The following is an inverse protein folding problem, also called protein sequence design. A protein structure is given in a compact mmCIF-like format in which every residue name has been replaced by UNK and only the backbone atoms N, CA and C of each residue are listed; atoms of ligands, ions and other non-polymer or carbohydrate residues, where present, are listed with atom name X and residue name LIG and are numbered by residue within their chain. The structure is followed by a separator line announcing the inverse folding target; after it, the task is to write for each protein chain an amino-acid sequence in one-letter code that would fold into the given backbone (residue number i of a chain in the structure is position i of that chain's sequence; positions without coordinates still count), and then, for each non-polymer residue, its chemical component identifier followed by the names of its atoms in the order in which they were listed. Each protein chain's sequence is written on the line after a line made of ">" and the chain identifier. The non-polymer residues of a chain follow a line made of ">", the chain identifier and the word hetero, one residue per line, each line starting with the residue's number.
data_IF_255257239323
#
_entry.id   IF_255257239323
#
_cell.length_a   1.000
_cell.length_b   1.000
_cell.length_c   1.000
_cell.angle_alpha   90.00
_cell.angle_beta   90.00
_cell.angle_gamma   90.00
#
_symmetry.space_group_name_H-M   'P 1'
#
loop_
_entity.id
_entity.type
_entity.pdbx_description
1 polymer ?
#
# COMPACT_ATOMS: atom_id res chain seq x y z
N UNK A 1 -7.28 -6.10 44.40
CA UNK A 1 -7.31 -5.92 42.80
C UNK A 1 -6.31 -5.24 42.40
N UNK A 2 -4.81 -5.93 42.40
CA UNK A 2 -3.66 -5.40 41.70
C UNK A 2 -3.71 -5.11 40.39
N UNK A 3 -3.30 -4.02 39.91
CA UNK A 3 -3.48 -2.73 38.55
C UNK A 3 -1.81 -3.52 38.39
N UNK A 4 -2.01 -4.06 37.34
CA UNK A 4 -1.02 -4.94 36.48
C UNK A 4 -0.59 -3.79 35.44
N UNK A 5 0.11 -2.57 35.71
CA UNK A 5 0.51 -1.55 34.94
C UNK A 5 2.12 -2.17 33.70
N UNK A 6 1.20 -2.26 32.60
CA UNK A 6 2.19 -3.17 31.51
C UNK A 6 3.29 -2.58 31.43
N UNK A 7 4.78 -2.33 31.14
CA UNK A 7 5.81 -1.49 30.73
C UNK A 7 5.38 -0.72 29.26
N UNK A 8 5.11 0.28 29.20
CA UNK A 8 4.88 1.08 27.91
C UNK A 8 6.53 0.90 27.44
N UNK A 9 6.22 0.01 26.35
CA UNK A 9 7.79 -0.49 25.05
C UNK A 9 8.30 0.58 24.60
N UNK A 10 9.39 1.43 24.88
CA UNK A 10 9.99 2.33 24.72
C UNK A 10 10.14 1.86 22.79
N UNK A 11 9.95 3.45 22.27
CA UNK A 11 9.91 2.87 21.12
C UNK A 11 11.17 2.64 20.15
N UNK A 12 11.91 1.88 19.55
CA UNK A 12 13.11 1.29 18.88
C UNK A 12 13.33 2.72 18.32
N UNK A 13 14.78 3.14 19.07
CA UNK A 13 15.26 3.96 18.31
C UNK A 13 16.80 3.43 17.30
N UNK A 14 16.11 3.35 16.35
CA UNK A 14 16.71 2.80 14.94
C UNK A 14 16.29 3.57 13.71
N UNK A 15 16.58 4.77 13.93
CA UNK A 15 16.44 4.95 12.19
C UNK A 15 17.66 4.56 11.50
N UNK A 16 16.51 3.60 10.63
CA UNK A 16 17.63 3.02 9.74
C UNK A 16 17.66 3.59 8.59
N UNK A 17 19.13 4.10 8.18
CA UNK A 17 19.18 4.83 7.22
C UNK A 17 19.08 4.22 5.32
N UNK A 18 18.27 4.96 4.77
CA UNK A 18 18.05 4.41 3.73
C UNK A 18 19.23 5.79 2.90
N UNK A 19 20.38 6.04 3.09
CA UNK A 19 20.90 6.90 2.72
C UNK A 19 21.46 6.36 1.14
N UNK A 20 21.45 6.98 0.29
CA UNK A 20 21.74 6.48 -1.03
C UNK A 20 20.96 5.27 -1.55
N UNK A 21 19.79 4.80 -0.79
CA UNK A 21 19.02 3.84 -1.47
C UNK A 21 18.28 4.85 -2.49
N UNK A 22 17.29 3.86 -3.54
CA UNK A 22 16.32 3.64 -4.18
C UNK A 22 14.55 3.38 -3.44
N UNK A 23 14.33 3.84 -3.36
CA UNK A 23 12.21 3.07 -3.24
C UNK A 23 11.48 3.74 -3.41
N UNK A 24 10.91 2.83 -4.58
CA UNK A 24 9.90 2.79 -5.65
C UNK A 24 8.56 2.52 -4.60
N UNK A 25 7.86 3.74 -4.54
CA UNK A 25 6.47 3.76 -4.05
C UNK A 25 5.84 3.96 -5.50
N UNK A 26 4.73 2.42 -5.65
CA UNK A 26 2.92 2.48 -6.80
C UNK A 26 2.37 2.72 -5.68
N UNK A 27 1.30 3.94 -6.40
CA UNK A 27 0.43 4.12 -5.24
C UNK A 27 0.92 5.47 -4.42
N UNK A 28 1.96 6.03 -4.50
CA UNK A 28 3.07 6.86 -3.88
C UNK A 28 2.20 7.91 -3.74
N UNK A 29 1.28 8.61 -4.58
CA UNK A 29 1.00 9.83 -4.70
C UNK A 29 -0.24 10.62 -3.49
N UNK A 30 -0.80 9.46 -2.66
CA UNK A 30 -1.50 9.91 -1.61
C UNK A 30 -1.63 8.68 -0.43
N UNK A 31 -2.26 8.96 0.77
CA UNK A 31 -2.35 7.81 1.47
C UNK A 31 -1.38 7.41 2.16
N UNK A 32 -1.81 5.99 2.34
CA UNK A 32 -0.48 5.41 2.91
C UNK A 32 0.69 5.13 1.96
N UNK A 33 0.52 5.27 0.82
CA UNK A 33 1.81 5.45 -0.16
C UNK A 33 2.49 6.96 0.17
N UNK A 34 2.08 7.64 0.08
CA UNK A 34 2.28 9.05 0.28
C UNK A 34 3.41 8.91 1.57
N UNK A 35 2.58 8.53 2.53
CA UNK A 35 3.13 8.89 4.09
C UNK A 35 4.68 7.85 4.08
N UNK A 36 4.59 6.80 3.29
CA UNK A 36 5.81 5.73 2.58
C UNK A 36 7.05 6.57 2.06
N UNK A 37 6.47 7.15 0.60
CA UNK A 37 7.35 8.08 0.13
C UNK A 37 8.57 8.77 1.06
N UNK A 38 7.47 10.04 1.64
CA UNK A 38 7.80 10.82 2.34
C UNK A 38 8.64 10.01 3.84
N UNK A 39 8.41 8.83 4.61
CA UNK A 39 9.20 8.56 5.68
C UNK A 39 10.64 7.54 4.46
N UNK A 40 10.26 7.44 3.58
CA UNK A 40 11.51 7.41 2.65
C UNK A 40 12.84 7.95 2.67
N UNK A 41 11.95 9.37 2.37
CA UNK A 41 13.00 10.47 2.08
C UNK A 41 13.45 11.35 3.39
N UNK A 42 12.67 10.79 4.37
CA UNK A 42 13.47 11.56 5.49
C UNK A 42 14.30 10.55 5.81
N UNK A 43 14.52 9.17 5.78
CA UNK A 43 15.87 8.19 6.12
C UNK A 43 16.90 8.58 4.83
N UNK A 44 16.78 9.19 4.24
CA UNK A 44 17.56 9.55 3.03
C UNK A 44 17.63 8.62 1.99
N UNK A 45 16.52 8.36 1.47
CA UNK A 45 16.76 7.79 0.45
C UNK A 45 16.00 8.83 -0.89
N UNK A 46 16.57 8.21 -1.74
CA UNK A 46 15.23 8.90 -3.35
C UNK A 46 14.29 7.79 -3.35
N UNK A 47 13.12 8.89 -3.20
CA UNK A 47 12.02 8.40 -3.41
C UNK A 47 11.69 8.45 -4.84
N UNK A 48 10.85 7.37 -5.45
CA UNK A 48 10.45 7.40 -6.40
C UNK A 48 8.84 6.95 -6.54
N UNK A 49 7.40 8.25 -6.76
CA UNK A 49 5.81 7.91 -6.77
C UNK A 49 5.65 7.62 -8.24
N UNK A 50 5.24 6.53 -8.13
CA UNK A 50 4.76 6.11 -9.15
C UNK A 50 3.18 5.80 -9.10
N UNK A 51 2.39 6.45 -10.29
CA UNK A 51 0.96 6.99 -10.12
C UNK A 51 0.18 6.78 -11.18
N UNK A 52 -1.09 6.79 -11.59
CA UNK A 52 -1.80 6.80 -12.72
C UNK A 52 -1.23 8.33 -13.68
N UNK A 53 -1.60 9.15 -13.05
CA UNK A 53 -1.45 10.89 -13.46
C UNK A 53 0.06 11.37 -12.69
N UNK A 54 1.18 11.76 -13.24
CA UNK A 54 1.90 12.80 -12.85
C UNK A 54 1.03 14.40 -12.29
N UNK A 55 1.62 15.23 -11.36
CA UNK A 55 1.21 16.34 -11.16
C UNK A 55 2.50 17.17 -11.15
N UNK A 56 2.04 18.41 -11.34
CA UNK A 56 2.85 19.87 -11.29
C UNK A 56 3.06 20.32 -9.90
N UNK A 57 3.88 20.66 -9.82
CA UNK A 57 4.82 21.48 -8.19
C UNK A 57 3.52 22.44 -7.94
N UNK A 58 2.77 23.09 -8.68
CA UNK A 58 0.89 24.00 -8.59
C UNK A 58 0.74 23.19 -8.22
N UNK A 59 0.03 21.53 -8.46
CA UNK A 59 -1.31 20.70 -8.70
C UNK A 59 -1.04 20.38 -6.50
N UNK A 60 -0.10 19.84 -6.68
CA UNK A 60 0.93 19.35 -5.25
C UNK A 60 2.17 19.41 -5.04
N UNK A 61 2.47 20.81 -4.68
CA UNK A 61 3.64 21.50 -3.58
C UNK A 61 4.50 20.27 -3.13
N UNK A 62 3.23 19.37 -2.07
CA UNK A 62 4.43 18.67 -1.24
C UNK A 62 4.61 17.40 -2.37
N UNK A 63 4.13 16.96 -3.45
CA UNK A 63 5.29 16.32 -4.12
C UNK A 63 6.42 16.68 -4.79
N UNK A 64 7.01 18.12 -4.34
CA UNK A 64 7.91 18.96 -4.63
C UNK A 64 9.25 17.93 -4.52
N UNK A 65 10.31 17.65 -5.07
CA UNK A 65 11.38 16.74 -4.55
C UNK A 65 11.38 15.05 -4.69
N UNK A 66 10.23 14.92 -4.82
CA UNK A 66 9.98 13.41 -5.80
C UNK A 66 10.13 13.45 -6.83
N UNK A 67 11.02 11.94 -7.87
CA UNK A 67 10.74 11.53 -8.97
C UNK A 67 9.03 11.19 -9.01
N UNK A 68 8.92 11.67 -10.15
CA UNK A 68 7.46 10.78 -10.41
C UNK A 68 7.60 10.16 -11.78
N UNK A 69 6.68 8.90 -11.69
CA UNK A 69 6.45 8.17 -12.73
C UNK A 69 5.30 7.93 -13.15
N UNK A 70 4.52 7.90 -14.15
CA UNK A 70 3.44 7.20 -14.66
C UNK A 70 3.27 5.71 -14.51
N UNK A 71 2.56 5.38 -13.95
CA UNK A 71 2.25 3.89 -14.10
C UNK A 71 0.90 3.60 -13.61
N UNK A 72 0.16 3.02 -14.85
CA UNK A 72 -1.49 2.54 -14.50
C UNK A 72 -1.16 0.82 -14.23
N UNK A 73 -1.57 0.39 -12.95
CA UNK A 73 -1.85 -0.90 -12.23
C UNK A 73 -2.32 -1.71 -13.18
N UNK A 74 -3.17 -1.46 -13.58
CA UNK A 74 -3.94 -2.07 -14.90
C UNK A 74 -3.79 -2.38 -15.81
N UNK A 75 -2.26 -1.63 -16.87
CA UNK A 75 -2.03 -2.10 -17.95
C UNK A 75 -0.83 -2.48 -17.69
N UNK A 76 -0.37 -3.42 -18.30
CA UNK A 76 1.30 -4.15 -17.98
C UNK A 76 1.91 -3.74 -19.10
N UNK A 77 1.58 -3.16 -19.81
CA UNK A 77 2.74 -2.10 -20.32
C UNK A 77 3.31 -1.31 -19.93
N UNK A 78 2.49 -0.38 -19.60
CA UNK A 78 2.36 0.25 -18.66
C UNK A 78 3.00 0.59 -17.04
N UNK A 79 3.34 -0.79 -16.80
CA UNK A 79 4.03 -1.59 -15.63
C UNK A 79 5.11 -1.76 -15.77
N UNK A 80 5.73 -2.03 -16.89
CA UNK A 80 7.25 -2.64 -17.42
C UNK A 80 7.65 -1.24 -17.88
N UNK A 81 7.01 -0.49 -18.68
CA UNK A 81 7.70 1.10 -19.25
C UNK A 81 8.37 2.16 -18.02
N UNK A 82 7.20 1.93 -16.82
CA UNK A 82 7.39 2.70 -15.99
C UNK A 82 8.91 1.94 -15.23
N UNK A 83 8.85 0.79 -14.88
CA UNK A 83 10.55 0.18 -14.59
C UNK A 83 11.23 0.24 -15.18
N UNK A 84 11.46 0.24 -16.99
CA UNK A 84 12.31 0.44 -17.78
C UNK A 84 12.67 1.56 -17.67
N UNK A 85 12.24 2.94 -17.65
CA UNK A 85 12.18 4.05 -16.99
C UNK A 85 12.81 4.62 -15.75
N UNK A 86 12.23 3.79 -14.56
CA UNK A 86 13.00 4.23 -13.35
C UNK A 86 14.25 3.19 -13.19
N UNK A 87 14.38 2.71 -13.89
CA UNK A 87 16.04 1.69 -14.14
C UNK A 87 16.08 1.12 -12.66
N UNK A 88 17.42 1.05 -12.14
CA UNK A 88 17.63 0.04 -10.63
C UNK A 88 17.00 0.55 -9.70
N UNK A 89 16.82 0.10 -8.50
CA UNK A 89 16.63 0.38 -7.30
C UNK A 89 16.27 -0.80 -5.93
N UNK A 90 16.33 -0.28 -5.03
CA UNK A 90 16.81 -0.62 -3.94
C UNK A 90 15.26 -2.02 -3.28
N UNK A 91 14.24 -0.64 -3.25
CA UNK A 91 12.96 -1.22 -2.55
C UNK A 91 11.59 -0.55 -3.21
N UNK A 92 10.48 -2.08 -3.72
CA UNK A 92 9.54 -1.79 -3.70
C UNK A 92 8.38 -1.84 -3.01
N UNK A 93 7.63 -0.41 -2.88
CA UNK A 93 6.68 -1.00 -2.30
C UNK A 93 4.88 -0.32 -3.27
N UNK A 94 4.23 -1.46 -3.08
CA UNK A 94 3.19 -1.64 -3.70
C UNK A 94 1.62 -1.39 -2.62
N UNK A 95 1.30 -0.14 -2.79
CA UNK A 95 -0.05 0.23 -2.16
C UNK A 95 -0.62 0.69 -2.96
N UNK A 96 -0.88 0.74 -4.35
CA UNK A 96 -1.90 1.23 -5.10
C UNK A 96 -3.28 -0.14 -5.04
N UNK A 97 -4.21 0.04 -5.40
CA UNK A 97 -5.60 -0.32 -5.08
C UNK A 97 -6.62 0.55 -5.81
N UNK A 98 -7.33 -0.07 -6.80
CA UNK A 98 -8.55 0.33 -7.43
C UNK A 98 -9.75 0.87 -6.37
N UNK A 99 -10.57 1.94 -6.73
CA UNK A 99 -11.46 2.50 -5.82
C UNK A 99 -12.13 1.37 -5.80
N UNK A 100 -12.68 1.48 -4.53
CA UNK A 100 -13.40 0.71 -3.60
C UNK A 100 -15.35 0.56 -4.33
N UNK A 101 -15.09 0.88 -5.42
CA UNK A 101 -16.91 0.83 -5.85
C UNK A 101 -17.45 -0.36 -5.74
N UNK A 102 -17.08 -1.59 -5.42
CA UNK A 102 -17.11 -2.75 -5.81
C UNK A 102 -17.82 -3.18 -4.15
N UNK A 103 -18.40 -2.14 -3.69
CA UNK A 103 -19.64 -2.87 -1.91
C UNK A 103 -21.00 -3.35 -2.30
N UNK A 104 -21.53 -4.02 -1.51
CA UNK A 104 -22.68 -4.42 -1.36
C UNK A 104 -22.44 -6.28 -1.15
N UNK A 105 -23.73 -6.57 -0.48
CA UNK A 105 -24.28 -7.66 -0.53
C UNK A 105 -23.41 -8.27 -1.29
N UNK A 106 -23.22 -9.75 -1.61
CA UNK A 106 -22.63 -10.94 -1.79
C UNK A 106 -23.41 -10.92 -3.35
N UNK A 107 -24.89 -11.43 -3.21
CA UNK A 107 -25.91 -11.78 -4.27
C UNK A 107 -26.23 -10.04 -5.12
N UNK A 108 -25.90 -9.46 -4.25
CA UNK A 108 -26.14 -7.98 -5.60
C UNK A 108 -24.51 -7.16 -6.28
N UNK A 109 -23.65 -7.82 -5.86
CA UNK A 109 -22.72 -7.32 -6.57
C UNK A 109 -22.51 -7.65 -7.88
N UNK A 110 -21.95 -6.82 -8.38
CA UNK A 110 -21.51 -7.23 -9.86
C UNK A 110 -20.32 -7.16 -10.47
N UNK A 111 -20.24 -8.49 -11.39
CA UNK A 111 -19.14 -9.35 -11.23
C UNK A 111 -18.00 -8.59 -12.13
N UNK A 112 -18.65 -7.64 -12.62
CA UNK A 112 -17.57 -6.28 -13.29
C UNK A 112 -16.82 -5.99 -12.60
N UNK A 113 -17.24 -5.43 -11.09
CA UNK A 113 -16.12 -4.28 -10.12
C UNK A 113 -15.28 -5.83 -9.57
N UNK A 114 -15.90 -6.96 -9.09
CA UNK A 114 -14.88 -7.80 -8.75
C UNK A 114 -14.02 -8.04 -9.62
N UNK A 115 -13.98 -8.00 -10.84
CA UNK A 115 -12.81 -8.17 -11.85
C UNK A 115 -12.08 -6.85 -11.85
N UNK A 116 -12.78 -5.82 -12.05
CA UNK A 116 -11.72 -4.81 -12.16
C UNK A 116 -11.01 -5.01 -10.82
N UNK A 117 -11.40 -4.90 -9.54
CA UNK A 117 -10.74 -5.02 -8.44
C UNK A 117 -9.75 -6.01 -8.39
N UNK A 118 -9.62 -7.45 -8.67
CA UNK A 118 -8.64 -8.04 -9.03
C UNK A 118 -7.63 -8.07 -10.15
N UNK A 119 -8.11 -7.18 -11.31
CA UNK A 119 -7.10 -6.90 -11.69
C UNK A 119 -6.23 -5.48 -11.53
N UNK A 120 -6.87 -4.49 -10.96
CA UNK A 120 -6.18 -3.63 -10.30
C UNK A 120 -5.25 -3.97 -8.88
N UNK A 121 -5.64 -5.14 -8.23
CA UNK A 121 -5.01 -5.18 -6.41
C UNK A 121 -4.02 -6.59 -7.19
N UNK A 122 -4.88 -7.66 -7.19
CA UNK A 122 -4.00 -8.86 -7.78
C UNK A 122 -3.07 -9.04 -8.59
N UNK A 123 -3.48 -8.83 -9.95
CA UNK A 123 -3.09 -8.97 -11.16
C UNK A 123 -2.51 -7.23 -11.28
N UNK A 124 -2.24 -6.74 -11.04
CA UNK A 124 -0.87 -5.32 -10.93
C UNK A 124 -0.61 -5.42 -9.64
N UNK A 125 -0.28 -6.36 -8.44
CA UNK A 125 0.65 -6.29 -7.69
C UNK A 125 1.83 -7.39 -8.22
N UNK A 126 0.73 -8.29 -8.96
CA UNK A 126 1.72 -8.81 -10.08
C UNK A 126 2.65 -8.45 -10.68
N UNK A 127 2.29 -8.12 -11.84
CA UNK A 127 2.64 -6.94 -12.64
C UNK A 127 3.79 -6.44 -12.12
N UNK A 128 3.49 -5.93 -11.34
CA UNK A 128 5.06 -5.37 -10.52
C UNK A 128 5.70 -5.67 -10.09
N UNK A 129 5.52 -6.99 -9.27
CA UNK A 129 6.54 -7.64 -8.69
C UNK A 129 7.29 -8.10 -10.10
N UNK A 130 6.85 -8.93 -11.33
CA UNK A 130 7.37 -9.78 -12.51
C UNK A 130 8.15 -8.43 -13.03
N UNK A 131 8.06 -7.24 -13.32
CA UNK A 131 8.46 -6.36 -14.15
C UNK A 131 9.37 -5.54 -13.33
N UNK A 132 9.40 -5.44 -11.89
CA UNK A 132 10.34 -5.07 -10.97
C UNK A 132 11.23 -5.51 -10.48
N UNK A 133 11.53 -6.95 -10.16
CA UNK A 133 12.10 -7.47 -9.63
C UNK A 133 13.73 -7.55 -10.29
N UNK A 134 13.54 -7.86 -11.81
CA UNK A 134 15.05 -7.53 -12.92
C UNK A 134 15.59 -6.24 -12.38
N UNK A 135 15.08 -5.22 -12.00
CA UNK A 135 15.38 -3.99 -11.74
C UNK A 135 16.09 -3.72 -9.92
N UNK A 136 15.85 -4.54 -9.12
CA UNK A 136 16.29 -4.67 -7.79
C UNK A 136 17.66 -5.38 -7.53
N UNK A 137 18.38 -4.03 -6.82
CA UNK A 137 19.69 -4.07 -6.39
C UNK A 137 19.60 -5.45 -5.59
N UNK A 138 20.48 -6.40 -5.62
CA UNK A 138 20.65 -7.45 -4.44
C UNK A 138 20.77 -6.85 -2.92
N UNK A 139 19.88 -7.69 -2.13
CA UNK A 139 19.53 -7.10 -0.79
C UNK A 139 18.54 -6.29 -1.01
N UNK A 140 17.77 -6.23 -2.39
CA UNK A 140 16.47 -5.21 -2.10
C UNK A 140 15.19 -5.97 -1.60
N UNK A 141 14.10 -5.22 -1.53
CA UNK A 141 12.81 -6.17 -0.99
C UNK A 141 11.82 -5.59 -1.94
N UNK A 142 10.66 -6.32 -1.96
CA UNK A 142 9.48 -6.00 -2.36
C UNK A 142 8.33 -5.85 -0.89
N UNK A 143 7.27 -5.12 -1.20
CA UNK A 143 6.58 -4.94 0.31
C UNK A 143 5.46 -4.72 -0.30
N UNK A 144 4.31 -5.43 -0.56
CA UNK A 144 2.75 -5.48 -0.94
C UNK A 144 2.13 -4.98 0.14
N UNK A 145 1.20 -3.96 0.17
CA UNK A 145 0.21 -3.46 1.21
C UNK A 145 -1.20 -3.74 0.71
N UNK A 146 -1.70 -5.11 2.10
CA UNK A 146 -3.13 -5.32 1.85
C UNK A 146 -3.95 -4.52 2.89
N UNK A 147 -4.73 -5.35 3.80
CA UNK A 147 -5.53 -4.81 4.65
C UNK A 147 -6.42 -5.74 5.50
N UNK A 148 -6.55 -5.52 6.57
CA UNK A 148 -7.23 -6.22 7.79
C UNK A 148 -8.38 -7.62 7.11
N UNK A 149 -9.19 -6.89 6.49
CA UNK A 149 -9.80 -7.96 5.58
C UNK A 149 -9.35 -9.06 5.05
N UNK A 150 -8.41 -9.28 4.47
CA UNK A 150 -7.76 -10.24 4.27
C UNK A 150 -8.27 -11.80 5.40
N UNK A 151 -8.09 -11.34 6.90
CA UNK A 151 -8.12 -12.37 8.01
C UNK A 151 -9.22 -12.16 8.35
N UNK A 152 -10.06 -10.58 8.50
CA UNK A 152 -11.54 -10.79 8.77
C UNK A 152 -12.39 -10.38 8.42
N UNK A 153 -13.00 -11.16 7.49
CA UNK A 153 -14.12 -10.79 6.51
C UNK A 153 -15.34 -9.73 6.90
N UNK A 154 -15.47 -8.54 6.23
CA UNK A 154 -16.83 -7.97 6.44
C UNK A 154 -17.50 -7.83 5.35
N UNK A 155 -18.88 -8.02 5.93
CA UNK A 155 -20.33 -8.29 4.46
C UNK A 155 -19.82 -6.91 3.54
N UNK A 156 -20.52 -6.93 2.25
CA UNK A 156 -20.36 -6.01 1.43
C UNK A 156 -18.88 -6.25 0.49
N UNK A 157 -17.64 -7.07 1.34
CA UNK A 157 -16.43 -6.48 0.61
C UNK A 157 -15.26 -7.42 0.13
N UNK A 158 -16.43 -8.65 -0.50
CA UNK A 158 -15.55 -10.25 -0.83
C UNK A 158 -14.92 -10.11 -1.40
N UNK A 159 -15.24 -9.13 -2.59
CA UNK A 159 -14.37 -9.00 -3.63
C UNK A 159 -12.53 -8.37 -2.96
N UNK A 160 -12.55 -7.20 -2.10
CA UNK A 160 -11.71 -6.66 -1.41
C UNK A 160 -10.85 -7.99 -0.54
N UNK A 161 -11.63 -8.68 0.15
CA UNK A 161 -11.62 -9.80 0.99
C UNK A 161 -10.27 -10.79 -0.17
N UNK A 162 -11.11 -11.54 -0.93
CA UNK A 162 -10.25 -12.32 -1.99
C UNK A 162 -8.95 -11.50 -2.48
N UNK A 163 -9.06 -10.45 -3.13
CA UNK A 163 -7.90 -10.08 -3.47
C UNK A 163 -6.93 -9.70 -2.52
N UNK A 164 -7.25 -9.54 -1.52
CA UNK A 164 -5.79 -9.04 -0.50
C UNK A 164 -5.48 -10.31 0.12
N UNK A 165 -6.47 -11.37 0.05
CA UNK A 165 -5.94 -12.82 0.17
C UNK A 165 -5.46 -13.28 -0.54
N UNK A 166 -4.89 -12.98 -1.99
CA UNK A 166 -4.79 -13.94 -3.37
C UNK A 166 -3.01 -12.70 -3.02
N UNK A 167 -3.21 -11.31 -2.76
CA UNK A 167 -2.15 -10.83 -2.70
C UNK A 167 -1.05 -11.03 -1.79
N UNK A 168 -1.72 -11.83 -0.90
CA UNK A 168 -0.93 -12.56 0.30
C UNK A 168 -0.56 -13.80 0.07
N UNK A 169 -0.69 -14.64 -0.62
CA UNK A 169 -0.39 -15.99 -1.07
C UNK A 169 0.98 -15.26 -2.08
N UNK A 170 0.51 -14.37 -3.00
CA UNK A 170 1.30 -14.30 -4.06
C UNK A 170 2.70 -13.79 -3.40
N UNK A 171 2.86 -12.96 -2.13
CA UNK A 171 3.84 -12.80 -1.27
C UNK A 171 4.33 -13.65 -1.01
N UNK A 172 3.73 -15.07 -0.77
CA UNK A 172 4.46 -16.20 0.22
C UNK A 172 5.48 -16.72 -1.02
N UNK A 173 4.58 -16.98 -1.93
CA UNK A 173 5.40 -17.74 -2.94
C UNK A 173 6.44 -17.30 -3.80
N UNK A 174 6.36 -15.58 -3.97
CA UNK A 174 7.70 -15.00 -4.44
C UNK A 174 8.07 -14.61 -3.31
N UNK A 175 8.44 -14.59 -1.99
CA UNK A 175 9.29 -15.19 -0.96
C UNK A 175 10.19 -16.45 -1.36
N UNK A 176 9.80 -17.47 -2.16
CA UNK A 176 10.66 -18.11 -2.52
C UNK A 176 11.53 -18.45 -3.69
N UNK A 177 10.20 -18.07 -4.67
CA UNK A 177 10.74 -17.93 -5.77
C UNK A 177 12.04 -16.92 -6.38
N UNK A 178 11.91 -16.24 -5.72
CA UNK A 178 12.90 -14.75 -5.33
C UNK A 178 14.20 -14.62 -4.64
N UNK A 179 13.93 -16.08 -3.75
CA UNK A 179 14.80 -15.60 -3.01
C UNK A 179 16.39 -15.85 -3.50
N UNK A 180 17.69 -14.42 -3.02
CA UNK A 180 17.32 -14.16 -1.67
C UNK A 180 16.12 -12.39 -1.49
N UNK A 181 15.63 -12.30 -2.45
CA UNK A 181 15.04 -11.10 -2.06
C UNK A 181 13.98 -11.12 -1.38
N UNK A 182 13.92 -10.30 -0.13
CA UNK A 182 12.42 -10.85 0.65
C UNK A 182 11.29 -9.78 0.55
N UNK A 183 10.31 -10.47 0.34
CA UNK A 183 9.35 -10.04 -0.55
C UNK A 183 8.38 -10.29 1.46
N UNK A 184 7.38 -9.25 1.19
CA UNK A 184 7.07 -8.86 3.15
C UNK A 184 5.55 -8.31 2.31
N UNK A 185 4.49 -8.43 3.22
CA UNK A 185 2.97 -8.26 3.18
C UNK A 185 2.90 -7.06 4.49
N UNK A 186 2.49 -5.93 4.02
CA UNK A 186 1.59 -4.62 5.36
C UNK A 186 0.47 -5.31 5.34
N UNK A 187 -0.51 -5.35 6.46
CA UNK A 187 -1.92 -5.83 6.88
C UNK A 187 -2.11 -4.78 7.74
N UNK A 188 -2.10 -3.38 7.17
CA UNK A 188 -2.71 -2.17 8.01
C UNK A 188 -4.29 -2.46 8.20
N UNK A 189 -4.59 -1.62 9.60
CA UNK A 189 -6.14 -1.53 10.47
C UNK A 189 -6.52 -0.48 9.73
N UNK A 190 -7.26 0.04 10.52
CA UNK A 190 -8.10 1.25 10.21
C UNK A 190 -7.06 2.55 10.10
N UNK A 191 -6.76 2.98 8.95
CA UNK A 191 -5.53 3.95 8.28
C UNK A 191 -6.82 5.52 8.04
N UNK A 192 -7.00 6.39 8.32
CA UNK A 192 -7.52 7.58 8.24
C UNK A 192 -6.57 8.26 6.90
N UNK A 193 -7.14 8.03 5.72
CA UNK A 193 -7.11 8.74 4.44
C UNK A 193 -8.09 9.21 3.73
N UNK A 194 -7.68 10.31 2.75
CA UNK A 194 -8.72 9.89 1.65
C UNK A 194 -9.22 9.14 0.89
N UNK A 195 -8.84 7.66 1.40
CA UNK A 195 -9.31 6.25 0.52
C UNK A 195 -10.76 5.88 0.99
N UNK A 196 -10.89 6.96 2.14
CA UNK A 196 -12.75 6.78 3.18
C UNK A 196 -13.50 8.19 2.00
N UNK A 197 -13.10 9.08 1.47
CA UNK A 197 -13.42 10.20 1.15
C UNK A 197 -14.76 10.04 -0.22
N UNK A 198 -14.89 8.38 -0.50
CA UNK A 198 -16.44 8.54 -1.12
C UNK A 198 -17.65 7.98 0.18
N UNK A 199 -16.94 8.42 1.28
CA UNK A 199 -18.33 7.61 2.33
C UNK A 199 -18.41 9.12 2.98
N UNK A 200 -19.60 9.83 3.10
CA UNK A 200 -20.36 10.68 3.80
C UNK A 200 -19.74 10.75 5.14
N UNK A 201 -19.57 12.00 5.60
CA UNK A 201 -18.55 12.67 6.86
C UNK A 201 -18.84 12.06 7.90
N UNK A 202 -20.10 11.90 8.22
CA UNK A 202 -21.18 11.52 9.46
C UNK A 202 -20.66 10.28 9.56
N UNK A 203 -20.69 9.01 8.31
CA UNK A 203 -19.97 7.88 8.21
C UNK A 203 -18.55 8.10 8.89
N UNK A 204 -17.95 8.53 8.16
CA UNK A 204 -16.01 8.51 8.57
C UNK A 204 -16.28 9.02 9.83
N UNK A 205 -16.56 9.95 10.91
CA UNK A 205 -16.80 10.04 12.29
C UNK A 205 -17.15 8.90 12.56
N UNK A 206 -17.99 8.15 12.47
CA UNK A 206 -18.75 7.09 12.85
C UNK A 206 -17.60 5.79 13.19
N UNK A 207 -16.86 5.53 11.79
CA UNK A 207 -15.91 4.49 11.67
C UNK A 207 -14.70 4.76 12.28
N UNK A 208 -14.15 6.36 12.74
CA UNK A 208 -13.08 6.98 13.50
C UNK A 208 -13.67 6.66 14.92
N UNK A 209 -14.56 6.76 15.58
CA UNK A 209 -15.19 6.84 16.80
C UNK A 209 -15.24 5.29 16.92
N UNK A 210 -15.77 4.11 16.27
CA UNK A 210 -15.85 2.72 16.31
C UNK A 210 -14.44 1.91 16.86
N UNK A 211 -13.33 3.45 15.85
CA UNK A 211 -11.97 2.22 15.83
C UNK A 211 -11.39 2.46 17.56
N UNK A 212 -11.79 3.90 17.76
CA UNK A 212 -11.72 4.72 18.94
C UNK A 212 -12.14 4.12 20.49
N UNK A 213 -13.32 3.12 20.16
CA UNK A 213 -14.09 2.41 20.93
C UNK A 213 -13.77 1.01 21.60
N UNK A 214 -13.33 0.03 20.15
CA UNK A 214 -13.53 -0.85 19.77
C UNK A 214 -11.67 -1.68 19.77
N UNK A 215 -11.05 -0.85 19.04
CA UNK A 215 -9.41 -1.39 19.23
C UNK A 215 -8.46 -1.52 20.02
N UNK A 216 -7.83 -2.01 20.22
CA UNK A 216 -7.31 -2.29 21.36
C UNK A 216 -5.84 -0.74 21.60
N UNK A 217 -5.52 -0.35 20.39
CA UNK A 217 -4.66 0.88 20.31
C UNK A 217 -5.53 2.51 20.94
N UNK A 218 -6.78 2.01 20.46
CA UNK A 218 -7.81 3.47 20.51
C UNK A 218 -7.86 4.91 19.62
N UNK A 219 -7.41 4.29 18.60
CA UNK A 219 -6.95 5.25 17.80
C UNK A 219 -6.87 4.68 16.47
N UNK A 220 -7.60 5.88 15.62
CA UNK A 220 -7.26 5.36 14.10
C UNK A 220 -5.64 5.66 13.67
N UNK A 221 -4.91 4.85 12.82
CA UNK A 221 -3.84 5.00 11.98
C UNK A 221 -3.76 5.69 11.50
N UNK A 222 -2.45 6.75 11.13
CA UNK A 222 -2.13 7.55 10.27
C UNK A 222 -1.19 7.34 8.98
N UNK A 223 -0.95 7.71 7.88
CA UNK A 223 -0.24 7.56 7.08
C UNK A 223 1.50 7.38 7.43
N UNK A 224 1.59 8.81 8.04
CA UNK A 224 2.99 8.73 8.35
C UNK A 224 3.22 8.16 9.49
#
# INVERSE_FOLDING_TARGET
>A
MTSTTHPQAAAPAASTSLAGKTVVVVGGKSGIGFGVAQAARAAGATAVVASRRLSSPQERPDLAGFQQVSLDIRDESSVRAAFDAIGVFDHLVVTAAPDLGTWGAFMDADMSGARSYMEGKYLGSWACARHGSPHLNAGGTITFLTGGMAVRPKVGFTAVTSAFAAVEALSGSLAIELAPTRVNTIRPGFIDTDMWAFLPAEHRDGLRKKVEETFPARRAGKPE
#
